data_IF_981061825927
#
_entry.id   IF_981061825927
#
_cell.length_a   1.000
_cell.length_b   1.000
_cell.length_c   1.000
_cell.angle_alpha   90.00
_cell.angle_beta   90.00
_cell.angle_gamma   90.00
#
_symmetry.space_group_name_H-M   'P 1'
#
loop_
_entity.id
_entity.type
_entity.pdbx_description
1 polymer ?
#
# COMPACT_ATOMS: atom_id res chain seq x y z
N UNK A 1 -16.86 13.18 -7.21
CA UNK A 1 -17.38 11.64 -7.80
C UNK A 1 -16.28 11.15 -6.69
N UNK A 2 -17.16 10.50 -5.77
CA UNK A 2 -16.35 9.89 -4.82
C UNK A 2 -15.61 8.35 -5.35
N UNK A 3 -14.13 8.73 -4.84
CA UNK A 3 -13.35 7.49 -5.24
C UNK A 3 -12.65 6.93 -4.10
N UNK A 4 -13.22 5.67 -3.91
CA UNK A 4 -11.95 4.54 -3.17
C UNK A 4 -10.61 4.17 -3.74
N UNK A 5 -9.53 4.35 -3.19
CA UNK A 5 -8.43 3.70 -3.54
C UNK A 5 -7.58 3.06 -2.12
N UNK A 6 -7.78 1.78 -3.17
CA UNK A 6 -6.73 0.81 -2.05
C UNK A 6 -5.04 1.06 -2.54
N UNK A 7 -4.62 1.27 -1.28
CA UNK A 7 -3.13 1.59 -1.30
C UNK A 7 -2.42 0.99 -0.46
N UNK A 8 -1.07 0.63 -0.71
CA UNK A 8 0.10 0.04 -0.19
C UNK A 8 0.99 0.98 -0.76
N UNK A 9 2.21 0.59 0.23
CA UNK A 9 3.71 1.63 -0.34
C UNK A 9 3.47 2.85 -1.38
N UNK A 10 5.00 3.20 -1.79
CA UNK A 10 5.23 4.36 -2.61
C UNK A 10 4.71 4.83 -3.70
N UNK A 11 4.07 3.62 -4.32
CA UNK A 11 3.55 3.75 -5.68
C UNK A 11 1.69 4.22 -5.70
N UNK A 12 1.57 3.48 -4.54
CA UNK A 12 -0.10 3.78 -4.26
C UNK A 12 -0.20 5.56 -3.62
N UNK A 13 0.43 5.72 -2.60
CA UNK A 13 0.47 6.53 -1.65
C UNK A 13 0.84 7.97 -3.05
N UNK A 14 1.74 8.07 -3.73
CA UNK A 14 1.94 8.75 -5.44
C UNK A 14 0.51 9.00 -5.71
N UNK A 15 0.24 7.92 -6.02
CA UNK A 15 -1.77 7.93 -7.05
C UNK A 15 -3.14 8.50 -5.95
N UNK A 16 -2.31 8.36 -4.79
CA UNK A 16 -3.65 8.86 -3.69
C UNK A 16 -3.19 10.46 -3.88
N UNK A 17 -1.91 10.94 -4.31
CA UNK A 17 -2.12 12.26 -3.98
C UNK A 17 -2.38 12.97 -5.09
N UNK A 18 -2.52 12.34 -6.48
CA UNK A 18 -2.78 12.46 -7.83
C UNK A 18 -4.26 13.11 -7.82
N UNK A 19 -4.85 11.77 -6.71
CA UNK A 19 -6.31 11.80 -6.94
C UNK A 19 -7.08 12.76 -6.11
N UNK A 20 -6.15 13.22 -4.99
CA UNK A 20 -6.25 14.17 -4.02
C UNK A 20 -5.94 15.59 -4.52
N UNK A 21 -5.12 15.86 -5.70
CA UNK A 21 -5.21 16.98 -6.46
C UNK A 21 -6.32 17.47 -7.24
N UNK A 22 -7.45 16.49 -7.48
CA UNK A 22 -8.73 16.87 -8.22
C UNK A 22 -9.81 17.50 -7.99
N UNK A 23 -9.94 18.46 -8.36
CA UNK A 23 -10.82 19.39 -7.17
C UNK A 23 -12.46 18.36 -7.28
N UNK A 24 -12.81 17.79 -8.70
CA UNK A 24 -13.90 16.92 -8.89
C UNK A 24 -13.83 15.32 -8.21
N UNK A 25 -12.89 15.09 -7.29
CA UNK A 25 -13.01 13.93 -6.68
C UNK A 25 -13.01 13.85 -4.99
N UNK A 26 -14.02 13.20 -4.75
CA UNK A 26 -13.57 13.48 -3.13
C UNK A 26 -13.26 11.52 -2.70
N UNK A 27 -11.96 11.80 -2.63
CA UNK A 27 -11.41 10.86 -2.51
C UNK A 27 -10.87 10.03 -0.83
N UNK A 28 -10.88 8.57 -0.62
CA UNK A 28 -11.06 7.83 0.59
C UNK A 28 -9.76 7.03 0.17
N UNK A 29 -8.65 6.95 0.84
CA UNK A 29 -7.89 5.71 0.91
C UNK A 29 -7.49 4.88 2.39
N UNK A 30 -7.62 3.79 1.19
CA UNK A 30 -8.02 2.13 2.55
C UNK A 30 -6.34 1.79 2.40
N UNK A 31 -5.45 1.56 3.04
CA UNK A 31 -4.31 1.31 3.69
C UNK A 31 -3.61 0.09 3.87
N UNK A 32 -3.06 -0.63 3.51
CA UNK A 32 -2.80 -1.98 4.34
C UNK A 32 -2.23 -1.55 5.32
N UNK A 33 -2.36 -2.86 6.44
CA UNK A 33 -1.24 -3.02 7.49
C UNK A 33 -0.86 -4.40 7.71
N UNK A 34 -0.80 -4.88 6.46
CA UNK A 34 -0.39 -6.66 6.53
C UNK A 34 1.49 -6.07 6.95
N UNK A 35 1.67 -5.02 6.66
CA UNK A 35 3.11 -4.69 6.81
C UNK A 35 4.18 -4.22 7.96
N UNK A 36 2.80 -3.74 8.84
CA UNK A 36 3.05 -3.09 10.13
C UNK A 36 3.78 -4.29 11.40
N UNK A 37 4.71 -3.64 11.42
CA UNK A 37 5.67 -4.36 12.56
C UNK A 37 6.00 -3.38 14.39
N UNK A 38 6.46 -4.49 15.37
CA UNK A 38 6.96 -3.90 15.98
C UNK A 38 8.68 -3.62 15.99
N UNK A 39 8.66 -2.63 16.20
CA UNK A 39 10.45 -2.09 16.31
C UNK A 39 10.68 -1.31 17.65
N UNK A 40 11.56 -1.61 18.38
CA UNK A 40 12.21 -1.76 19.86
C UNK A 40 10.68 -1.56 20.63
N UNK A 41 9.90 -2.16 20.38
CA UNK A 41 8.19 -2.05 21.33
C UNK A 41 7.43 -0.79 20.83
N UNK A 42 7.68 -0.21 19.54
CA UNK A 42 7.00 0.64 18.76
C UNK A 42 6.25 0.15 17.87
N UNK A 43 5.00 0.68 17.60
CA UNK A 43 4.23 0.34 16.35
C UNK A 43 4.25 1.22 15.47
N UNK A 44 5.27 0.16 14.17
CA UNK A 44 5.81 1.00 12.92
C UNK A 44 4.40 0.42 11.94
N UNK A 45 4.02 1.83 11.09
CA UNK A 45 2.80 1.26 10.18
C UNK A 45 3.60 2.33 8.80
N UNK A 46 4.65 1.15 8.16
CA UNK A 46 4.80 1.61 7.08
C UNK A 46 4.04 2.33 5.65
N UNK A 47 2.92 1.69 5.67
CA UNK A 47 1.84 1.98 4.42
C UNK A 47 1.32 3.45 4.57
N UNK A 48 0.58 3.12 5.69
CA UNK A 48 0.03 3.92 6.97
C UNK A 48 0.97 5.43 6.55
N UNK A 49 1.73 5.42 7.53
CA UNK A 49 2.99 6.92 7.14
C UNK A 49 3.32 7.04 5.83
N UNK A 50 3.54 6.27 4.89
CA UNK A 50 4.02 6.51 3.33
C UNK A 50 2.67 7.57 2.79
N UNK A 51 1.60 6.77 3.05
CA UNK A 51 0.26 7.33 2.18
C UNK A 51 -0.11 9.11 3.25
N UNK A 52 0.14 8.99 4.40
CA UNK A 52 -0.09 10.17 5.18
C UNK A 52 1.10 11.64 4.66
N UNK A 53 2.35 10.44 4.72
CA UNK A 53 3.51 11.63 4.73
C UNK A 53 3.52 12.62 3.07
N UNK A 54 2.95 11.39 2.07
CA UNK A 54 2.84 11.67 0.92
C UNK A 54 1.77 12.89 0.51
N UNK A 55 0.72 12.82 0.98
CA UNK A 55 -0.36 13.33 1.77
C UNK A 55 -0.36 14.82 2.19
N UNK A 56 0.57 15.05 2.77
CA UNK A 56 0.81 16.18 3.87
C UNK A 56 2.28 16.97 3.04
N UNK A 57 2.69 16.33 1.51
CA UNK A 57 3.76 16.43 1.22
C UNK A 57 4.85 16.89 1.99
N UNK A 58 5.31 15.91 2.78
CA UNK A 58 6.46 16.27 3.97
C UNK A 58 7.30 14.59 3.50
N UNK A 59 6.56 13.65 2.69
CA UNK A 59 7.68 12.46 2.47
C UNK A 59 8.92 12.87 2.26
N UNK A 60 9.89 11.89 2.70
CA UNK A 60 11.37 11.85 2.65
C UNK A 60 12.03 11.78 0.88
N UNK A 61 12.76 11.49 0.38
CA UNK A 61 13.17 11.81 -0.81
C UNK A 61 13.47 10.64 -1.34
N UNK A 62 13.20 9.43 -0.61
CA UNK A 62 13.21 7.81 -1.61
C UNK A 62 11.85 7.56 -1.64
N UNK A 63 10.63 8.70 -1.38
CA UNK A 63 9.04 8.18 -0.92
C UNK A 63 8.43 7.63 0.14
N UNK A 64 9.28 7.75 1.51
CA UNK A 64 9.21 7.20 2.95
C UNK A 64 10.36 7.94 3.12
N UNK A 65 9.50 8.07 4.82
CA UNK A 65 10.16 8.39 6.05
C UNK A 65 9.63 9.75 5.52
N UNK A 66 10.45 10.70 6.36
CA UNK A 66 9.99 11.80 6.78
C UNK A 66 11.17 12.70 6.16
N UNK A 67 10.99 14.14 5.24
CA UNK A 67 12.00 15.41 5.01
C UNK A 67 12.83 15.95 5.54
N UNK A 68 14.00 15.81 5.81
CA UNK A 68 14.65 16.43 6.42
C UNK A 68 15.22 16.09 8.03
N UNK A 69 14.78 14.72 7.87
CA UNK A 69 14.62 14.13 9.63
C UNK A 69 15.84 13.71 9.71
N UNK A 70 16.53 13.68 11.08
CA UNK A 70 17.95 13.33 11.68
C UNK A 70 17.63 11.97 12.10
N UNK A 71 19.03 11.30 12.45
CA UNK A 71 19.01 9.93 13.16
C UNK A 71 19.61 9.54 14.31
N UNK A 72 19.80 11.15 15.32
CA UNK A 72 20.27 11.45 16.27
C UNK A 72 20.11 10.09 17.45
N UNK A 73 18.84 9.54 17.14
CA UNK A 73 18.55 8.44 18.23
C UNK A 73 18.70 7.08 17.85
N UNK A 74 19.01 7.26 16.56
CA UNK A 74 19.58 5.60 15.72
C UNK A 74 21.22 5.80 16.38
N UNK A 75 21.70 6.25 15.99
CA UNK A 75 22.99 6.56 16.24
C UNK A 75 23.37 6.11 17.69
N UNK A 76 22.33 6.77 18.58
CA UNK A 76 22.53 6.62 20.19
C UNK A 76 22.00 4.93 20.37
N UNK A 77 21.37 4.55 20.03
CA UNK A 77 20.56 3.06 20.02
C UNK A 77 22.10 2.22 19.61
N UNK A 78 22.58 2.41 18.33
CA UNK A 78 23.78 1.80 17.95
C UNK A 78 25.11 1.51 19.03
N UNK A 79 25.09 2.85 19.63
CA UNK A 79 26.07 2.49 20.49
C UNK A 79 25.59 2.10 22.15
N UNK A 80 24.25 1.59 21.93
CA UNK A 80 23.83 0.54 23.10
C UNK A 80 23.75 -1.07 22.75
N UNK A 81 24.39 -1.06 21.05
CA UNK A 81 24.13 -2.15 20.95
C UNK A 81 22.97 -2.85 20.51
N UNK A 82 22.09 -2.21 20.78
CA UNK A 82 20.26 -2.45 19.72
C UNK A 82 20.68 -2.78 18.44
N UNK A 83 19.74 -4.01 17.58
CA UNK A 83 19.89 -4.15 16.59
C UNK A 83 18.78 -2.84 15.72
N UNK A 84 20.37 -1.70 15.15
CA UNK A 84 19.31 -0.82 14.41
C UNK A 84 19.38 -0.75 12.46
N UNK A 85 18.98 -1.61 12.03
CA UNK A 85 19.41 -2.18 10.68
C UNK A 85 17.64 -1.49 10.22
N UNK A 86 16.87 -1.53 11.08
CA UNK A 86 15.52 -0.66 10.39
C UNK A 86 15.74 0.40 10.94
N UNK A 87 16.16 1.67 10.33
CA UNK A 87 16.43 2.78 10.64
C UNK A 87 15.17 3.52 10.61
N UNK A 88 14.67 4.08 11.58
CA UNK A 88 13.60 5.75 12.12
C UNK A 88 14.33 6.79 12.00
N UNK A 89 13.70 7.69 11.01
CA UNK A 89 14.52 9.38 11.45
C UNK A 89 13.57 9.54 13.08
N UNK A 90 14.38 10.77 13.25
CA UNK A 90 13.78 10.98 14.90
C UNK A 90 12.31 12.04 14.63
N UNK A 91 12.26 12.36 13.41
CA UNK A 91 10.65 12.96 13.63
C UNK A 91 9.22 11.73 13.03
N UNK A 92 9.99 10.91 12.49
CA UNK A 92 9.26 9.46 12.19
C UNK A 92 9.27 8.70 13.58
N UNK A 93 10.06 8.69 14.45
CA UNK A 93 10.39 7.67 15.54
C UNK A 93 9.30 8.58 16.28
N UNK A 94 9.06 9.94 16.42
CA UNK A 94 8.16 10.79 17.54
C UNK A 94 6.84 10.10 16.61
N UNK A 95 6.28 9.79 15.83
CA UNK A 95 4.59 9.45 15.28
C UNK A 95 4.71 8.09 15.89
N UNK A 96 5.43 6.72 15.78
CA UNK A 96 5.85 5.86 16.62
C UNK A 96 5.45 5.84 17.72
N UNK A 97 6.14 6.65 18.17
CA UNK A 97 6.15 6.72 20.07
C UNK A 97 5.09 7.19 20.16
N UNK A 98 4.21 8.59 19.34
CA UNK A 98 2.63 8.44 19.66
C UNK A 98 1.75 7.54 19.60
N UNK A 99 1.85 7.18 18.48
CA UNK A 99 0.96 5.67 18.20
C UNK A 99 0.62 4.88 19.26
N UNK A 100 1.88 4.31 19.39
CA UNK A 100 2.19 3.41 20.61
C UNK A 100 1.59 3.57 21.81
N UNK A 101 1.91 4.80 22.15
CA UNK A 101 1.40 5.38 23.49
C UNK A 101 -0.34 5.23 23.65
N UNK A 102 -0.77 6.00 22.35
CA UNK A 102 -2.04 5.46 21.99
C UNK A 102 -2.62 4.00 21.77
N UNK A 103 -2.26 3.41 21.42
CA UNK A 103 -2.76 2.23 21.80
C UNK A 103 -2.40 1.41 22.46
N UNK A 104 -1.28 1.70 23.33
CA UNK A 104 -1.46 0.66 24.89
C UNK A 104 -2.65 1.51 25.77
N UNK A 105 -3.11 2.96 25.52
CA UNK A 105 -4.68 3.55 26.05
C UNK A 105 -5.61 2.99 25.72
N UNK A 106 -5.47 2.33 24.50
CA UNK A 106 -6.85 1.94 23.98
C UNK A 106 -7.64 1.90 22.80
N UNK A 107 -7.03 3.04 22.34
CA UNK A 107 -7.19 3.91 21.23
C UNK A 107 -6.89 3.03 19.81
N UNK A 108 -8.11 2.61 18.93
CA UNK A 108 -7.67 2.40 17.45
C UNK A 108 -7.12 2.57 16.64
N UNK A 109 -6.18 1.90 15.77
CA UNK A 109 -5.43 2.38 14.75
C UNK A 109 -5.84 3.36 14.08
N UNK A 110 -7.51 3.37 13.36
CA UNK A 110 -8.15 4.08 12.31
C UNK A 110 -8.67 5.88 13.31
N UNK A 111 -8.47 5.66 14.27
CA UNK A 111 -8.77 6.92 15.48
C UNK A 111 -7.27 7.23 15.75
N UNK A 112 -6.18 6.59 15.89
CA UNK A 112 -5.02 7.79 15.65
C UNK A 112 -4.40 8.27 14.77
N UNK A 113 -5.04 7.29 13.61
CA UNK A 113 -4.58 7.54 11.84
C UNK A 113 -5.41 9.12 11.51
N UNK A 114 -6.68 9.21 12.12
CA UNK A 114 -7.60 10.73 11.73
C UNK A 114 -6.98 11.69 12.47
N UNK A 115 -6.06 11.22 14.05
CA UNK A 115 -5.28 12.44 14.90
C UNK A 115 -4.19 13.01 13.93
N UNK A 116 -3.38 11.71 13.57
CA UNK A 116 -2.21 12.11 12.93
C UNK A 116 -2.81 12.81 11.55
N UNK A 117 -3.53 12.63 10.67
CA UNK A 117 -4.49 13.53 9.52
C UNK A 117 -4.21 14.40 10.01
N UNK A 118 -5.10 15.05 10.88
CA UNK A 118 -5.60 16.27 11.79
C UNK A 118 -4.34 17.22 11.92
N UNK A 119 -3.18 16.53 12.26
CA UNK A 119 -1.82 17.17 12.99
C UNK A 119 -1.30 17.79 11.54
N UNK A 120 -1.42 16.78 10.62
CA UNK A 120 -0.80 17.51 9.46
C UNK A 120 -1.50 18.00 8.14
N UNK A 121 -2.60 18.65 9.00
CA UNK A 121 -3.68 19.33 8.16
C UNK A 121 -3.92 18.92 6.79
N UNK A 122 -4.28 17.27 6.57
CA UNK A 122 -4.41 16.14 5.59
C UNK A 122 -5.94 16.71 5.87
N UNK A 123 -7.27 16.22 4.71
CA UNK A 123 -8.38 16.68 4.58
C UNK A 123 -8.94 15.33 3.61
N UNK A 124 -7.94 14.96 3.30
CA UNK A 124 -8.57 13.47 2.67
C UNK A 124 -8.54 12.26 3.53
N UNK A 125 -9.73 11.58 3.76
CA UNK A 125 -9.86 10.40 4.72
C UNK A 125 -8.71 9.58 4.29
N UNK A 126 -7.83 8.85 5.14
CA UNK A 126 -7.10 7.12 5.45
C UNK A 126 -7.43 6.84 6.39
N UNK A 127 -7.87 5.72 5.76
CA UNK A 127 -8.07 4.41 6.72
C UNK A 127 -7.42 3.09 6.64
N UNK A 128 -6.91 2.40 8.00
CA UNK A 128 -6.06 1.46 8.15
C UNK A 128 -7.19 0.45 7.27
N UNK A 129 -7.04 -0.66 6.54
CA UNK A 129 -7.60 -2.01 6.09
C UNK A 129 -8.50 -2.32 7.46
N UNK A 130 -7.94 -2.55 9.01
CA UNK A 130 -8.77 -3.15 10.07
C UNK A 130 -8.08 -2.10 11.04
N UNK A 131 -8.61 -2.01 11.99
CA UNK A 131 -8.34 -1.83 13.41
C UNK A 131 -6.89 -3.36 14.42
N UNK A 132 -7.58 -4.07 13.38
CA UNK A 132 -7.39 -5.46 14.00
C UNK A 132 -5.58 -5.60 14.12
N UNK A 133 -4.77 -6.78 14.49
CA UNK A 133 -3.66 -6.97 14.13
C UNK A 133 -3.74 -8.46 12.72
N UNK A 134 -3.23 -7.92 12.09
CA UNK A 134 -3.36 -8.60 10.65
C UNK A 134 -1.62 -8.49 10.14
N UNK A 135 -0.94 -9.37 9.97
CA UNK A 135 0.64 -9.58 9.42
C UNK A 135 0.86 -10.28 8.41
N UNK A 136 1.70 -9.78 7.14
CA UNK A 136 1.73 -10.68 6.23
C UNK A 136 3.15 -11.29 6.58
N UNK A 137 3.27 -12.56 6.56
CA UNK A 137 4.16 -13.73 7.17
C UNK A 137 4.24 -14.38 5.76
N UNK A 138 5.78 -14.59 5.29
CA UNK A 138 6.33 -14.93 4.29
C UNK A 138 6.85 -16.30 4.12
N UNK A 139 6.56 -17.24 3.20
CA UNK A 139 7.02 -18.53 3.67
C UNK A 139 8.06 -18.96 2.76
N UNK A 140 9.41 -19.03 3.05
CA UNK A 140 10.37 -19.61 2.16
C UNK A 140 10.80 -20.96 2.12
N UNK A 141 11.67 -20.90 1.48
CA UNK A 141 12.09 -23.08 1.35
C UNK A 141 12.54 -23.33 2.48
N UNK A 142 12.37 -24.42 2.71
CA UNK A 142 12.47 -25.15 4.11
C UNK A 142 11.38 -24.94 5.05
N UNK A 143 10.36 -24.60 4.44
CA UNK A 143 9.14 -24.22 5.47
C UNK A 143 9.56 -22.84 6.86
N UNK A 144 10.75 -22.17 6.63
CA UNK A 144 10.51 -21.13 7.61
C UNK A 144 9.43 -20.09 6.71
N UNK A 145 8.95 -19.38 7.74
CA UNK A 145 8.02 -18.21 7.57
C UNK A 145 8.74 -17.12 8.28
N UNK A 146 8.93 -15.44 7.73
CA UNK A 146 9.58 -14.54 7.82
C UNK A 146 8.52 -13.38 8.50
N UNK A 147 8.92 -12.88 8.81
CA UNK A 147 7.60 -11.34 8.93
C UNK A 147 8.08 -10.71 7.33
N UNK A 148 7.12 -9.93 7.65
CA UNK A 148 7.22 -9.06 6.25
C UNK A 148 8.82 -8.02 5.91
N UNK A 149 9.00 -7.60 7.68
CA UNK A 149 10.12 -6.65 7.92
C UNK A 149 11.48 -7.46 7.93
N UNK A 150 11.67 -8.35 8.69
CA UNK A 150 12.76 -9.38 8.05
C UNK A 150 13.06 -10.18 6.91
N UNK A 151 12.06 -10.27 6.13
CA UNK A 151 11.99 -10.37 4.53
C UNK A 151 12.58 -9.44 3.76
N UNK A 152 12.18 -7.98 4.12
CA UNK A 152 12.37 -6.93 3.40
C UNK A 152 13.48 -5.70 3.59
N UNK A 153 13.60 -6.17 4.55
CA UNK A 153 15.29 -5.75 5.70
C UNK A 153 15.93 -6.21 5.60
N UNK A 154 16.31 -7.30 6.28
CA UNK A 154 17.19 -8.12 6.71
C UNK A 154 17.82 -8.98 5.70
N UNK A 155 16.67 -9.71 4.71
CA UNK A 155 16.61 -10.55 3.98
C UNK A 155 17.47 -9.94 2.46
N UNK A 156 16.75 -8.16 2.50
CA UNK A 156 16.88 -7.93 0.96
C UNK A 156 16.08 -8.19 0.20
N UNK A 157 15.21 -9.26 0.40
CA UNK A 157 13.83 -9.65 -0.88
C UNK A 157 14.60 -10.63 -1.51
N UNK A 158 16.15 -11.49 -0.91
CA UNK A 158 16.85 -12.03 -1.84
C UNK A 158 15.62 -13.45 -2.15
N UNK A 159 15.07 -13.85 -0.97
CA UNK A 159 15.16 -15.54 -0.64
C UNK A 159 13.06 -15.36 -2.14
N UNK A 160 13.42 -16.97 -2.18
CA UNK A 160 12.30 -16.84 -2.79
C UNK A 160 11.17 -17.60 -2.45
N UNK A 161 9.86 -16.60 -2.41
CA UNK A 161 8.75 -16.35 -1.85
C UNK A 161 7.98 -17.80 -2.38
N UNK A 162 7.88 -18.59 -1.51
CA UNK A 162 7.09 -20.03 -1.44
C UNK A 162 5.37 -19.85 -1.53
N UNK A 163 5.36 -19.00 -0.30
CA UNK A 163 3.75 -19.29 0.36
C UNK A 163 3.51 -17.50 0.73
N UNK A 164 2.25 -17.22 1.06
CA UNK A 164 1.83 -16.16 1.47
C UNK A 164 1.07 -16.24 2.80
N UNK A 165 0.96 -15.70 3.70
CA UNK A 165 -0.23 -16.12 5.00
C UNK A 165 -0.40 -14.86 5.26
N UNK A 166 -1.56 -14.21 5.99
CA UNK A 166 -2.10 -12.88 6.08
C UNK A 166 -2.75 -13.43 8.18
N UNK A 167 -1.79 -13.26 8.67
CA UNK A 167 -2.08 -14.25 10.10
C UNK A 167 -2.72 -12.84 10.92
N UNK A 168 -3.93 -13.61 11.25
CA UNK A 168 -5.37 -12.79 12.17
C UNK A 168 -6.37 -12.31 11.19
N UNK A 169 -5.69 -12.07 9.87
CA UNK A 169 -6.79 -12.00 8.74
C UNK A 169 -8.38 -12.27 8.77
N UNK A 170 -8.62 -13.79 8.83
CA UNK A 170 -9.67 -14.68 9.17
C UNK A 170 -10.45 -14.05 10.45
N UNK A 171 -10.05 -13.60 11.38
CA UNK A 171 -10.43 -13.06 12.66
C UNK A 171 -10.67 -11.33 12.32
N UNK A 172 -10.12 -10.79 11.71
CA UNK A 172 -10.13 -9.66 11.67
C UNK A 172 -11.70 -8.74 10.93
N UNK A 173 -11.89 -7.64 11.26
CA UNK A 173 -13.51 -6.77 10.45
C UNK A 173 -12.73 -5.36 10.40
N UNK A 174 -12.98 -5.22 8.93
CA UNK A 174 -12.47 -4.05 8.20
C UNK A 174 -12.75 -2.63 9.75
N UNK A 175 -12.25 -1.67 9.18
CA UNK A 175 -11.78 -0.61 10.42
C UNK A 175 -13.42 0.48 9.83
N UNK A 176 -13.74 1.22 10.96
CA UNK A 176 -14.87 1.55 10.64
C UNK A 176 -15.17 2.32 9.53
N UNK A 177 -16.08 2.29 8.81
CA UNK A 177 -15.66 3.25 7.46
C UNK A 177 -15.47 2.89 6.12
N UNK A 178 -14.52 1.64 6.12
CA UNK A 178 -14.09 0.63 5.14
C UNK A 178 -14.71 0.31 3.93
N UNK A 179 -15.58 -0.48 4.31
CA UNK A 179 -16.97 -1.36 3.57
C UNK A 179 -17.79 -0.16 3.21
N UNK A 180 -17.94 0.69 3.99
CA UNK A 180 -19.28 2.07 3.40
C UNK A 180 -18.54 2.92 2.47
N UNK A 181 -17.12 3.23 2.77
CA UNK A 181 -16.67 4.11 1.39
C UNK A 181 -16.40 3.10 0.37
N UNK A 182 -16.34 1.98 0.42
CA UNK A 182 -16.36 0.79 -1.19
C UNK A 182 -16.89 0.94 -1.77
N UNK A 183 -18.60 0.65 -1.12
CA UNK A 183 -19.93 0.42 -1.39
C UNK A 183 -20.71 1.75 -1.52
N UNK A 184 -20.00 2.90 -1.34
CA UNK A 184 -20.54 4.37 -1.38
C UNK A 184 -20.09 5.22 -2.65
N UNK A 185 -18.83 4.65 -3.10
CA UNK A 185 -17.88 4.97 -4.41
C UNK A 185 -18.70 4.83 -5.72
N UNK A 186 -18.55 6.01 -6.36
CA UNK A 186 -18.55 5.97 -8.01
C UNK A 186 -17.36 5.74 -8.62
N UNK A 187 -16.45 5.38 -8.02
CA UNK A 187 -15.62 3.91 -8.24
C UNK A 187 -14.29 3.50 -7.61
N UNK A 188 -13.55 2.37 -7.50
CA UNK A 188 -12.95 1.83 -6.74
C UNK A 188 -11.44 1.72 -7.60
N UNK A 189 -10.02 2.43 -6.96
CA UNK A 189 -9.29 2.36 -7.76
C UNK A 189 -7.65 1.94 -6.77
N UNK A 190 -7.43 0.51 -7.51
CA UNK A 190 -6.12 -0.55 -6.60
C UNK A 190 -5.02 0.34 -7.21
N UNK A 191 -4.34 1.15 -6.48
CA UNK A 191 -3.02 1.56 -6.68
C UNK A 191 -2.04 1.10 -7.23
N UNK A 192 -1.08 0.98 -7.50
CA UNK A 192 0.26 0.79 -8.27
C UNK A 192 1.00 -0.23 -7.33
N UNK A 193 0.69 -0.74 -6.47
CA UNK A 193 1.39 -1.40 -5.39
C UNK A 193 1.70 -2.94 -5.83
N UNK A 194 2.27 -3.46 -4.94
CA UNK A 194 2.35 -4.84 -5.18
C UNK A 194 1.12 -5.35 -4.58
N UNK A 195 0.91 -6.21 -5.78
CA UNK A 195 -0.50 -7.25 -5.31
C UNK A 195 -0.38 -8.20 -4.44
N UNK A 196 0.48 -9.51 -4.13
CA UNK A 196 0.48 -10.42 -3.29
C UNK A 196 0.74 -9.43 -2.02
N UNK A 197 1.96 -8.69 -1.63
CA UNK A 197 2.78 -7.91 -0.24
C UNK A 197 1.55 -6.60 -0.15
N UNK A 198 0.72 -6.00 -0.50
CA UNK A 198 0.19 -4.54 -0.44
C UNK A 198 -1.35 -4.86 -0.82
N UNK A 199 -1.77 -5.43 -1.41
CA UNK A 199 -3.09 -5.20 -1.61
C UNK A 199 -3.72 -6.31 -1.33
N UNK A 200 -2.93 -7.98 -1.13
CA UNK A 200 -4.52 -9.13 -1.21
C UNK A 200 -4.10 -8.91 0.68
N UNK A 201 -3.36 -8.05 1.50
CA UNK A 201 -2.92 -8.18 3.07
C UNK A 201 -4.68 -6.99 3.17
N UNK A 202 -4.76 -6.41 2.31
CA UNK A 202 -6.06 -5.53 2.53
C UNK A 202 -7.38 -6.41 2.42
N UNK A 203 -7.16 -6.97 1.05
CA UNK A 203 -8.57 -7.84 0.10
C UNK A 203 -8.85 -9.10 1.37
N UNK A 204 -7.60 -9.18 1.99
CA UNK A 204 -7.71 -10.91 3.43
C UNK A 204 -8.79 -10.73 4.69
N UNK A 205 -8.82 -9.03 4.47
CA UNK A 205 -9.81 -8.52 5.69
C UNK A 205 -11.14 -9.19 4.83
N UNK A 206 -12.04 -9.81 6.03
CA UNK A 206 -13.18 -10.30 5.59
C UNK A 206 -14.40 -9.29 5.35
N UNK A 207 -14.93 -9.42 4.30
CA UNK A 207 -15.80 -7.95 3.78
C UNK A 207 -15.23 -7.04 2.74
N UNK A 208 -14.09 -6.86 2.92
CA UNK A 208 -13.88 -5.84 1.92
C UNK A 208 -13.32 -6.55 0.04
N UNK A 209 -13.03 -7.51 0.10
CA UNK A 209 -12.82 -8.41 -1.34
C UNK A 209 -14.47 -8.45 -1.71
N UNK A 210 -15.18 -9.28 -0.98
CA UNK A 210 -16.50 -9.19 -1.18
C UNK A 210 -17.38 -7.66 -1.71
N UNK A 211 -16.68 -6.44 -0.86
CA UNK A 211 -17.57 -5.19 -1.36
C UNK A 211 -16.59 -4.48 -2.51
N UNK A 212 -15.41 -4.98 -2.93
CA UNK A 212 -15.15 -4.99 -4.00
C UNK A 212 -15.61 -5.49 -5.36
N UNK A 213 -15.50 -6.46 -5.21
CA UNK A 213 -16.19 -7.92 -6.02
C UNK A 213 -17.68 -7.24 -6.49
N UNK A 214 -18.16 -7.03 -5.57
CA UNK A 214 -19.53 -6.30 -6.02
C UNK A 214 -19.84 -5.00 -6.59
N UNK A 215 -18.89 -4.35 -6.21
CA UNK A 215 -18.51 -2.78 -6.97
C UNK A 215 -18.42 -2.80 -8.69
N UNK A 216 -19.22 -2.64 -9.08
CA UNK A 216 -19.49 -1.71 -10.71
C UNK A 216 -18.06 -1.11 -11.42
N UNK A 217 -17.16 -0.90 -11.07
CA UNK A 217 -16.20 0.02 -11.91
C UNK A 217 -14.71 -0.07 -10.88
N UNK A 218 -14.11 -1.05 -10.83
CA UNK A 218 -12.82 -1.10 -10.31
C UNK A 218 -11.69 -1.31 -11.26
N UNK A 219 -10.84 -0.57 -11.17
CA UNK A 219 -9.69 -0.71 -12.42
C UNK A 219 -8.09 -0.59 -11.37
N UNK A 220 -7.78 -1.28 -12.05
CA UNK A 220 -6.23 -1.34 -11.45
C UNK A 220 -5.27 -0.56 -11.67
N UNK A 221 -3.95 -0.08 -11.40
CA UNK A 221 -2.93 0.42 -12.05
C UNK A 221 -1.77 -0.86 -11.77
N UNK A 222 -1.36 -0.87 -13.02
CA UNK A 222 -0.17 -2.12 -13.14
C UNK A 222 1.06 -1.05 -11.97
N UNK A 223 1.50 -2.46 -11.24
CA UNK A 223 2.97 -1.56 -11.09
C UNK A 223 4.43 -1.82 -11.90
N UNK A 224 3.94 -2.49 -12.53
CA UNK A 224 5.42 -2.85 -13.95
C UNK A 224 5.11 -2.09 -15.02
N UNK A 225 6.96 -1.95 -15.24
CA UNK A 225 6.96 -0.96 -16.64
C UNK A 225 8.22 -1.92 -17.28
N UNK A 226 7.82 -1.65 -18.28
CA UNK A 226 8.72 -2.61 -19.38
C UNK A 226 8.69 -4.51 -18.60
N UNK A 227 7.64 -5.16 -17.89
CA UNK A 227 7.22 -5.85 -17.35
C UNK A 227 7.91 -6.20 -16.00
N UNK A 228 8.12 -4.83 -15.47
CA UNK A 228 9.42 -5.02 -14.11
C UNK A 228 9.03 -4.09 -13.36
N UNK A 229 9.21 -4.82 -11.97
CA UNK A 229 9.10 -3.49 -10.85
C UNK A 229 9.85 -2.45 -10.91
N UNK A 230 9.51 -1.19 -10.97
CA UNK A 230 10.29 -0.07 -10.79
C UNK A 230 10.90 -0.01 -9.05
N UNK A 231 10.35 -0.33 -8.09
CA UNK A 231 11.14 -0.34 -7.02
C UNK A 231 10.39 -1.74 -6.39
N UNK A 232 10.86 -2.53 -5.50
CA UNK A 232 10.42 -3.55 -4.49
C UNK A 232 10.33 -4.87 -5.51
N UNK A 233 10.17 -6.25 -4.96
CA UNK A 233 10.15 -7.46 -5.77
C UNK A 233 9.04 -7.61 -6.97
N UNK A 234 7.88 -6.93 -6.41
CA UNK A 234 6.65 -7.25 -6.96
C UNK A 234 6.41 -8.46 -8.28
N UNK A 235 7.48 -8.25 -9.50
CA UNK A 235 7.49 -8.81 -10.13
C UNK A 235 7.86 -10.36 -10.25
N UNK A 236 8.62 -10.03 -9.32
CA UNK A 236 9.62 -11.37 -8.43
C UNK A 236 8.85 -12.06 -7.34
N UNK A 237 8.08 -11.62 -6.86
CA UNK A 237 7.23 -12.84 -5.49
C UNK A 237 6.20 -12.89 -6.53
N UNK A 238 5.33 -12.28 -7.14
CA UNK A 238 4.11 -13.05 -8.20
C UNK A 238 5.03 -13.83 -9.00
N UNK A 239 5.93 -13.71 -9.83
CA UNK A 239 6.65 -15.29 -10.60
C UNK A 239 6.85 -16.12 -9.75
N UNK A 240 7.30 -16.01 -8.38
CA UNK A 240 7.71 -17.36 -7.38
C UNK A 240 6.04 -17.75 -6.98
N UNK A 241 5.13 -16.83 -6.30
CA UNK A 241 3.72 -17.68 -6.26
C UNK A 241 2.90 -18.12 -7.40
N UNK A 242 3.79 -18.20 -8.72
CA UNK A 242 3.03 -18.85 -9.95
C UNK A 242 2.37 -18.26 -10.63
N UNK A 243 2.28 -17.13 -10.69
CA UNK A 243 1.35 -15.90 -11.75
C UNK A 243 2.36 -15.82 -12.77
N UNK A 244 1.93 -15.28 -13.95
CA UNK A 244 2.38 -15.53 -14.57
C UNK A 244 3.15 -14.23 -15.07
N UNK A 245 4.31 -14.07 -15.66
CA UNK A 245 4.87 -12.66 -16.15
C UNK A 245 4.33 -11.55 -16.71
N UNK A 246 4.71 -10.33 -16.14
CA UNK A 246 4.05 -9.32 -16.69
C UNK A 246 3.24 -8.43 -16.50
N UNK A 247 1.88 -8.10 -17.11
CA UNK A 247 0.94 -7.92 -16.57
C UNK A 247 -0.20 -8.79 -16.70
N UNK A 248 0.03 -9.72 -17.24
CA UNK A 248 -0.78 -10.61 -17.05
C UNK A 248 -1.23 -11.19 -15.49
N UNK A 249 0.36 -11.13 -15.01
CA UNK A 249 0.38 -11.87 -13.75
C UNK A 249 -0.58 -10.77 -13.08
N UNK A 250 -0.38 -9.56 -13.26
CA UNK A 250 -0.80 -8.56 -12.26
C UNK A 250 -2.61 -8.85 -13.09
N UNK A 251 -2.88 -9.05 -13.81
CA UNK A 251 -4.79 -8.81 -13.94
C UNK A 251 -4.94 -10.40 -13.32
N UNK A 252 -4.17 -11.54 -13.49
CA UNK A 252 -4.50 -13.14 -12.43
C UNK A 252 -4.85 -12.65 -11.28
N UNK A 253 -3.53 -11.71 -10.50
CA UNK A 253 -3.68 -11.41 -9.05
C UNK A 253 -5.03 -10.78 -8.66
N UNK A 254 -5.38 -10.01 -9.84
CA UNK A 254 -7.11 -9.20 -9.44
C UNK A 254 -8.37 -10.26 -10.20
N UNK A 255 -7.96 -11.68 -10.33
CA UNK A 255 -9.25 -12.17 -11.21
C UNK A 255 -10.33 -12.03 -10.43
N UNK A 256 -11.23 -11.55 -11.20
CA UNK A 256 -12.63 -11.41 -10.50
C UNK A 256 -12.80 -10.11 -9.69
N UNK A 257 -12.11 -9.34 -9.18
CA UNK A 257 -12.09 -8.24 -8.25
C UNK A 257 -12.23 -6.57 -9.80
N UNK A 258 -11.38 -6.82 -10.91
CA UNK A 258 -11.26 -5.67 -11.51
C UNK A 258 -12.18 -5.30 -12.91
N UNK A 259 -12.26 -4.25 -13.55
CA UNK A 259 -13.12 -4.55 -14.85
C UNK A 259 -12.26 -3.79 -16.00
N UNK A 260 -11.04 -2.96 -14.99
CA UNK A 260 -10.02 -2.96 -16.23
C UNK A 260 -8.67 -2.59 -15.45
N UNK A 261 -7.68 -2.92 -16.43
CA UNK A 261 -6.17 -2.45 -16.14
C UNK A 261 -5.54 -1.68 -16.73
N UNK A 262 -5.11 -0.56 -16.04
CA UNK A 262 -4.30 0.43 -15.97
C UNK A 262 -2.52 -0.29 -16.99
N UNK A 263 -2.06 -0.23 -17.65
CA UNK A 263 -0.53 -0.42 -17.75
C UNK A 263 0.20 0.32 -18.11
N UNK A 264 1.41 0.53 -18.11
CA UNK A 264 2.68 1.98 -19.01
C UNK A 264 2.43 1.02 -20.08
N UNK A 265 2.74 2.20 -21.54
CA UNK A 265 3.03 2.28 -23.03
C UNK A 265 4.01 1.69 -23.00
N UNK A 266 5.03 1.70 -22.17
CA UNK A 266 6.11 0.39 -22.47
C UNK A 266 5.92 -1.22 -22.67
N UNK A 267 4.69 -1.47 -21.98
CA UNK A 267 4.44 -2.63 -21.93
C UNK A 267 2.79 -2.90 -22.70
N UNK A 268 2.60 -1.83 -23.60
CA UNK A 268 1.69 -1.92 -24.61
C UNK A 268 1.20 -3.48 -25.72
N UNK A 269 2.45 -3.82 -25.67
CA UNK A 269 2.16 -5.32 -26.18
C UNK A 269 1.48 -6.59 -25.76
N UNK A 270 1.20 -6.41 -24.51
CA UNK A 270 0.63 -7.29 -22.92
C UNK A 270 -0.97 -7.26 -23.36
N UNK A 271 -1.56 -6.14 -24.06
CA UNK A 271 -2.78 -5.79 -24.01
C UNK A 271 -3.35 -6.37 -24.77
N UNK A 272 -2.96 -7.46 -25.74
CA UNK A 272 -3.46 -8.19 -26.81
C UNK A 272 -3.12 -9.24 -25.98
N UNK A 273 -2.75 -9.67 -25.01
CA UNK A 273 -2.29 -10.61 -24.36
C UNK A 273 -3.19 -11.61 -23.13
N UNK A 274 -3.75 -10.25 -22.42
CA UNK A 274 -4.74 -10.44 -21.33
C UNK A 274 -6.29 -10.42 -21.75
N UNK A 275 -6.49 -11.00 -21.41
CA UNK A 275 -8.22 -11.70 -21.28
C UNK A 275 -9.42 -11.15 -20.20
N UNK A 276 -10.40 -10.66 -20.73
CA UNK A 276 -11.30 -10.73 -19.80
C UNK A 276 -11.33 -9.49 -18.58
N UNK A 277 -10.49 -8.43 -18.96
CA UNK A 277 -10.45 -7.00 -18.61
C UNK A 277 -10.08 -5.94 -19.45
N UNK A 278 -10.23 -4.98 -19.41
CA UNK A 278 -10.07 -3.65 -20.42
C UNK A 278 -8.84 -3.66 -20.16
N UNK A 279 -8.21 -3.46 -20.92
CA UNK A 279 -6.70 -2.38 -20.90
C UNK A 279 -6.42 -1.22 -21.61
N UNK A 280 -6.05 -0.25 -20.25
CA UNK A 280 -5.46 0.73 -21.46
C UNK A 280 -4.29 1.07 -20.92
N UNK A 281 -3.31 1.21 -21.98
CA UNK A 281 -2.21 1.40 -21.85
C UNK A 281 -1.68 2.93 -21.46
N UNK A 282 -1.05 3.70 -20.98
CA UNK A 282 -0.85 5.05 -20.80
C UNK A 282 0.37 5.02 -20.13
N UNK A 283 0.92 6.40 -20.06
CA UNK A 283 2.21 6.54 -18.95
C UNK A 283 1.87 6.70 -18.03
N UNK A 284 2.58 5.72 -16.77
CA UNK A 284 2.15 4.90 -15.56
C UNK A 284 3.54 5.97 -14.60
N UNK A 285 4.19 6.71 -14.81
CA UNK A 285 5.34 6.85 -14.49
C UNK A 285 4.68 8.14 -13.57
N UNK A 286 4.79 7.98 -12.23
CA UNK A 286 4.24 9.33 -11.26
C UNK A 286 6.05 9.75 -10.90
N UNK A 287 6.19 10.73 -11.63
CA UNK A 287 6.97 11.74 -11.27
C UNK A 287 6.95 13.23 -9.81
N UNK A 288 5.49 13.66 -10.29
CA UNK A 288 5.04 14.64 -9.39
C UNK A 288 3.22 14.41 -9.26
N UNK A 289 3.25 15.80 -8.86
CA UNK A 289 1.64 15.80 -8.28
C UNK A 289 0.87 16.30 -9.47
N UNK A 290 1.69 16.72 -10.56
CA UNK A 290 1.08 16.80 -11.96
C UNK A 290 0.67 15.69 -13.04
N UNK A 291 1.96 14.83 -12.68
CA UNK A 291 1.62 13.52 -13.67
C UNK A 291 0.74 12.57 -13.20
N UNK A 292 0.96 12.38 -11.45
CA UNK A 292 -0.41 11.55 -11.16
C UNK A 292 -1.80 11.90 -10.90
N UNK A 293 -1.32 13.40 -11.22
CA UNK A 293 -3.24 13.93 -11.29
C UNK A 293 -3.52 13.61 -12.95
N UNK A 294 -2.88 13.34 -13.52
CA UNK A 294 -2.86 13.47 -15.32
C UNK A 294 -3.13 12.17 -15.67
N UNK A 295 -2.35 10.89 -14.70
CA UNK A 295 -2.81 9.30 -14.44
C UNK A 295 -4.36 9.11 -13.98
N UNK A 296 -4.80 9.63 -12.58
CA UNK A 296 -5.51 9.98 -12.13
C UNK A 296 -6.84 10.32 -13.03
N UNK A 297 -6.45 11.28 -13.87
CA UNK A 297 -8.03 11.94 -14.57
C UNK A 297 -8.28 10.73 -15.77
N UNK A 298 -6.92 10.10 -16.26
CA UNK A 298 -7.39 8.86 -17.37
C UNK A 298 -7.82 7.86 -16.80
N UNK A 299 -7.12 7.23 -15.73
CA UNK A 299 -8.81 6.17 -15.09
C UNK A 299 -9.37 6.37 -14.84
N UNK A 300 -9.83 7.96 -14.41
CA UNK A 300 -11.30 7.83 -14.05
C UNK A 300 -12.12 8.40 -14.65
N UNK A 301 -11.69 8.74 -16.35
CA UNK A 301 -12.27 9.11 -16.93
C UNK A 301 -12.87 10.51 -17.22
N UNK A 302 -11.60 11.50 -16.85
CA UNK A 302 -12.16 13.13 -16.41
C UNK A 302 -10.84 13.86 -17.35
#
# INVERSE_FOLDING_TARGET
>A
MKVVELSGGVGGARLARGLAAIAAVDLTVIVNVGDDESNHDLHVSPDLDTVVYTLAGVEGEHGWGRRQDTFVTNEELDRFGLDNTFQLGDKDLALKLYRSQRMRLGDPLSEITRSVLSFFAVDTPVLPATDDRVRTEIGIEGNEWLSFQNYFVHRQQEDEVRALRFEGADKSVPAPGVVEAINGADAVVIGPSNPPLSIWPILAVPGIREAVAAHRRVAAVSPLFGGKALKGPADRVMASLGLPPGNEGVAEAYLGLIDSLVIDTADIADADTIAGVEITAIDTLIGDTESAAALSRAILGL
#
